data_IF_067922999396
#
_entry.id   IF_067922999396
#
_cell.length_a   1.000
_cell.length_b   1.000
_cell.length_c   1.000
_cell.angle_alpha   90.00
_cell.angle_beta   90.00
_cell.angle_gamma   90.00
#
_symmetry.space_group_name_H-M   'P 1'
#
loop_
_entity.id
_entity.type
_entity.pdbx_description
1 polymer ?
#
# COMPACT_ATOMS: atom_id res chain seq x y z
N UNK A 1 17.53 -15.07 14.15
CA UNK A 1 17.12 -13.33 13.95
C UNK A 1 16.33 -13.49 12.39
N UNK A 2 14.77 -13.48 12.22
CA UNK A 2 14.43 -13.41 11.22
C UNK A 2 14.82 -11.89 10.66
N UNK A 3 15.22 -12.13 9.38
CA UNK A 3 15.69 -10.50 8.81
C UNK A 3 14.37 -9.65 8.27
N UNK A 4 14.13 -8.50 8.60
CA UNK A 4 13.92 -7.58 8.29
C UNK A 4 13.68 -7.02 6.77
N UNK A 5 14.82 -7.47 6.27
CA UNK A 5 15.42 -7.37 4.94
C UNK A 5 13.45 -8.02 3.93
N UNK A 6 13.00 -8.97 3.88
CA UNK A 6 11.93 -9.04 3.25
C UNK A 6 10.90 -7.95 2.81
N UNK A 7 11.09 -8.03 4.87
CA UNK A 7 9.83 -6.40 4.56
C UNK A 7 9.93 -5.22 4.10
N UNK A 8 11.11 -4.85 4.15
CA UNK A 8 11.51 -3.79 3.73
C UNK A 8 11.48 -3.98 2.01
N UNK A 9 12.06 -5.27 1.72
CA UNK A 9 12.02 -5.31 0.62
C UNK A 9 10.37 -5.34 -0.52
N UNK A 10 9.44 -5.93 0.20
CA UNK A 10 7.97 -5.72 -0.12
C UNK A 10 7.29 -4.36 0.14
N UNK A 11 7.91 -3.42 0.94
CA UNK A 11 7.25 -2.10 1.06
C UNK A 11 7.83 -1.35 0.22
N UNK A 12 9.27 -1.50 0.01
CA UNK A 12 9.90 -0.62 -1.35
C UNK A 12 8.84 -0.87 -2.70
N UNK A 13 9.12 -2.33 -3.01
CA UNK A 13 8.34 -2.64 -3.93
C UNK A 13 7.12 -2.13 -4.59
N UNK A 14 5.99 -2.28 -3.28
CA UNK A 14 4.71 -1.87 -3.29
C UNK A 14 4.28 -0.58 -3.53
N UNK A 15 5.28 0.65 -2.42
CA UNK A 15 5.69 1.75 -2.63
C UNK A 15 5.65 2.44 -4.10
N UNK A 16 6.93 2.02 -4.46
CA UNK A 16 6.87 2.13 -5.64
C UNK A 16 6.25 2.05 -6.71
N UNK A 17 5.49 0.91 -6.80
CA UNK A 17 3.88 0.31 -7.72
C UNK A 17 3.11 1.73 -7.54
N UNK A 18 2.84 1.80 -5.86
CA UNK A 18 1.75 2.64 -5.66
C UNK A 18 1.79 4.42 -6.73
N UNK A 19 3.04 4.71 -6.20
CA UNK A 19 3.38 6.13 -6.85
C UNK A 19 3.09 6.17 -7.87
N UNK A 20 3.56 5.36 -9.15
CA UNK A 20 3.37 5.11 -10.08
C UNK A 20 2.09 4.91 -10.68
N UNK A 21 1.36 3.69 -10.21
CA UNK A 21 -0.23 3.68 -10.25
C UNK A 21 -1.02 4.38 -9.93
N UNK A 22 -0.53 4.96 -9.11
CA UNK A 22 -1.75 6.19 -8.79
C UNK A 22 -1.65 7.95 -9.80
N UNK A 23 -1.09 7.37 -10.62
CA UNK A 23 -0.76 8.55 -11.33
C UNK A 23 0.47 9.70 -10.52
N UNK A 24 0.80 9.75 -9.37
CA UNK A 24 1.82 10.47 -8.86
C UNK A 24 2.85 11.15 -9.12
N UNK A 25 3.48 10.30 -10.39
CA UNK A 25 4.70 10.64 -11.58
C UNK A 25 4.53 11.26 -12.94
N UNK A 26 2.95 11.44 -13.02
CA UNK A 26 2.60 12.16 -14.23
C UNK A 26 2.57 13.78 -14.67
N UNK A 27 3.27 14.24 -13.50
CA UNK A 27 3.78 16.01 -13.53
C UNK A 27 4.82 15.87 -13.29
N UNK A 28 5.82 16.51 -14.04
CA UNK A 28 7.32 16.74 -13.59
C UNK A 28 6.89 17.27 -12.28
N UNK A 29 7.63 16.56 -10.83
CA UNK A 29 7.38 17.53 -9.62
C UNK A 29 9.29 17.60 -9.21
N UNK A 30 8.64 18.73 -8.64
CA UNK A 30 9.70 19.33 -8.46
C UNK A 30 9.87 19.27 -6.62
N UNK A 31 11.28 19.46 -5.96
CA UNK A 31 11.61 19.09 -4.70
C UNK A 31 10.57 20.10 -3.87
N UNK A 32 9.85 20.58 -4.25
CA UNK A 32 8.52 21.39 -3.37
C UNK A 32 7.70 20.38 -2.41
N UNK A 33 7.19 19.03 -3.15
CA UNK A 33 6.22 17.75 -2.77
C UNK A 33 7.18 17.19 -1.63
N UNK A 34 8.60 17.48 -1.33
CA UNK A 34 9.01 16.73 -0.24
C UNK A 34 8.67 17.14 0.76
N UNK A 35 7.96 18.60 1.17
CA UNK A 35 7.84 18.58 2.54
C UNK A 35 6.33 18.91 2.86
N UNK A 36 5.38 18.30 2.16
CA UNK A 36 4.35 17.99 2.06
C UNK A 36 3.92 16.63 2.19
N UNK A 37 4.72 15.65 1.32
CA UNK A 37 4.72 14.36 1.35
C UNK A 37 5.46 13.95 2.82
N UNK A 38 6.35 14.42 3.43
CA UNK A 38 6.90 14.50 4.93
C UNK A 38 6.06 14.14 6.24
N UNK A 39 5.35 16.05 5.30
CA UNK A 39 4.39 15.98 6.73
C UNK A 39 2.98 14.79 6.30
N UNK A 40 2.52 14.58 5.68
CA UNK A 40 1.35 13.49 5.24
C UNK A 40 2.07 12.24 5.77
N UNK A 41 2.74 11.81 5.66
CA UNK A 41 3.95 10.80 6.45
C UNK A 41 3.74 10.31 7.44
N UNK A 42 4.35 11.44 8.20
CA UNK A 42 3.97 11.79 9.69
C UNK A 42 2.73 11.76 10.34
N UNK A 43 1.92 12.50 9.51
CA UNK A 43 0.72 13.08 10.53
C UNK A 43 -0.38 12.18 10.55
N UNK A 44 -0.71 11.29 8.99
CA UNK A 44 -1.24 10.43 8.56
C UNK A 44 -0.92 9.15 8.22
N UNK A 45 0.11 8.95 7.74
CA UNK A 45 0.88 7.25 7.48
C UNK A 45 0.99 6.43 8.16
N UNK A 46 2.11 7.19 9.01
CA UNK A 46 2.55 6.79 10.51
C UNK A 46 1.45 6.22 11.44
N UNK A 47 0.79 7.33 11.63
CA UNK A 47 -0.51 6.59 12.64
C UNK A 47 -0.58 5.54 12.39
N UNK A 48 -1.32 5.21 10.71
CA UNK A 48 -2.47 3.79 10.37
C UNK A 48 -1.15 2.99 10.15
N UNK A 49 0.17 3.19 10.05
CA UNK A 49 0.83 1.93 10.17
C UNK A 49 0.89 1.20 11.56
N UNK A 50 0.67 2.00 12.68
CA UNK A 50 0.72 1.56 13.97
C UNK A 50 -0.71 0.95 14.17
N UNK A 51 -1.76 1.26 13.46
CA UNK A 51 -3.33 0.38 13.48
C UNK A 51 -2.70 -1.02 13.14
N UNK A 52 -2.20 -1.48 11.54
CA UNK A 52 -2.21 -2.66 11.65
C UNK A 52 -1.21 -3.40 12.46
N UNK A 53 0.26 -2.27 13.29
CA UNK A 53 0.45 -3.05 14.39
C UNK A 53 -0.68 -3.35 15.80
N UNK A 54 -1.07 -2.79 16.15
CA UNK A 54 -1.77 -2.88 17.19
C UNK A 54 -2.93 -3.98 16.60
N UNK A 55 -3.59 -4.40 15.76
CA UNK A 55 -4.59 -5.20 15.29
C UNK A 55 -3.83 -6.67 15.38
N UNK A 56 -2.26 -7.17 14.82
CA UNK A 56 -1.61 -7.61 14.75
C UNK A 56 -1.27 -8.22 16.07
N UNK A 57 -0.78 -7.25 16.64
CA UNK A 57 -0.49 -7.60 18.34
C UNK A 57 -1.38 -8.08 19.25
N UNK A 58 -2.34 -7.65 19.01
CA UNK A 58 -3.71 -8.39 20.18
C UNK A 58 -4.29 -9.37 19.38
N UNK A 59 -4.20 -9.79 18.17
CA UNK A 59 -5.03 -10.66 17.56
C UNK A 59 -4.15 -12.24 17.32
N UNK A 60 -3.09 -11.73 16.81
CA UNK A 60 -1.92 -12.65 16.09
C UNK A 60 -2.69 -13.33 15.11
N UNK A 61 -3.28 -12.78 14.23
CA UNK A 61 -4.18 -13.19 13.31
C UNK A 61 -4.34 -12.15 12.38
N UNK A 62 -4.71 -12.23 10.54
CA UNK A 62 -5.16 -11.02 9.69
C UNK A 62 -6.16 -10.59 9.80
N UNK A 63 -6.54 -9.69 9.20
CA UNK A 63 -7.75 -8.42 9.38
C UNK A 63 -8.92 -9.45 9.35
N UNK A 64 -9.22 -10.41 8.66
CA UNK A 64 -10.29 -11.34 8.24
C UNK A 64 -10.74 -12.21 9.71
N UNK A 65 -9.71 -12.77 10.29
CA UNK A 65 -9.80 -13.15 11.69
C UNK A 65 -9.98 -12.38 12.41
N UNK A 66 -8.82 -11.13 12.58
CA UNK A 66 -8.46 -10.56 13.42
C UNK A 66 -9.56 -9.78 13.89
N UNK A 67 -10.38 -8.96 12.49
CA UNK A 67 -11.25 -8.15 13.25
C UNK A 67 -12.80 -9.28 14.01
N UNK A 68 -13.05 -10.22 13.40
CA UNK A 68 -13.66 -11.35 14.59
C UNK A 68 -13.65 -11.38 15.76
N UNK A 69 -12.49 -11.37 16.70
CA UNK A 69 -11.91 -11.57 17.63
C UNK A 69 -12.05 -10.31 18.12
N UNK A 70 -11.38 -8.99 17.32
CA UNK A 70 -11.61 -7.73 18.06
C UNK A 70 -12.88 -7.03 18.44
N UNK A 71 -13.89 -7.31 17.39
CA UNK A 71 -15.26 -7.30 17.25
C UNK A 71 -15.96 -7.69 18.72
N UNK A 72 -15.65 -8.83 19.06
CA UNK A 72 -16.40 -9.55 20.03
C UNK A 72 -15.68 -9.00 21.10
N UNK A 73 -14.37 -9.08 21.66
CA UNK A 73 -13.58 -8.82 22.60
C UNK A 73 -13.48 -7.37 23.40
N UNK A 74 -14.36 -6.52 22.43
CA UNK A 74 -14.39 -5.09 22.48
C UNK A 74 -16.17 -5.02 22.43
N UNK A 75 -17.14 -5.78 22.49
CA UNK A 75 -18.32 -5.52 22.55
C UNK A 75 -18.78 -4.71 21.41
N UNK A 76 -18.08 -4.46 20.33
CA UNK A 76 -18.86 -3.58 19.24
C UNK A 76 -19.51 -4.39 18.33
N UNK A 77 -20.41 -3.56 17.52
CA UNK A 77 -20.71 -3.92 16.37
C UNK A 77 -20.13 -4.89 15.32
N UNK A 78 -20.67 -5.95 15.03
CA UNK A 78 -20.33 -6.76 13.80
C UNK A 78 -19.94 -6.32 12.72
N UNK A 79 -20.95 -4.95 12.09
CA UNK A 79 -20.61 -4.55 10.80
C UNK A 79 -19.33 -4.48 10.86
N UNK A 80 -18.47 -3.61 11.87
CA UNK A 80 -16.88 -3.20 11.65
C UNK A 80 -15.91 -4.80 10.93
N UNK A 81 -16.76 -5.38 10.81
CA UNK A 81 -15.46 -6.88 10.08
C UNK A 81 -15.76 -6.96 8.95
N UNK A 82 -16.91 -5.72 8.17
CA UNK A 82 -16.66 -5.35 6.50
C UNK A 82 -15.17 -4.59 6.13
N UNK A 83 -14.57 -3.87 7.25
CA UNK A 83 -13.07 -3.69 7.40
C UNK A 83 -12.44 -4.70 6.11
N UNK A 84 -12.25 -6.06 6.76
CA UNK A 84 -11.36 -6.62 5.79
C UNK A 84 -11.64 -6.97 4.39
N UNK A 85 -12.74 -7.46 4.06
CA UNK A 85 -13.41 -7.28 2.68
C UNK A 85 -13.45 -6.35 1.75
N UNK A 86 -13.20 -5.41 2.78
CA UNK A 86 -12.86 -3.74 2.12
C UNK A 86 -11.72 -3.28 1.54
N UNK A 87 -10.75 -3.95 2.73
CA UNK A 87 -9.14 -3.52 2.69
C UNK A 87 -8.86 -4.71 1.08
N UNK A 88 -9.68 -5.98 1.22
CA UNK A 88 -8.91 -7.00 0.17
C UNK A 88 -9.14 -6.47 -1.45
N UNK A 89 -10.88 -5.95 -1.06
CA UNK A 89 -11.31 -5.69 -2.40
C UNK A 89 -10.45 -4.38 -3.02
N UNK A 90 -9.81 -3.75 -2.12
CA UNK A 90 -8.57 -2.12 -2.01
C UNK A 90 -7.52 -3.35 -2.59
N UNK A 91 -7.29 -4.18 -2.44
CA UNK A 91 -5.77 -4.40 -3.04
C UNK A 91 -5.99 -5.26 -4.19
N UNK A 92 -7.57 -5.70 -4.43
CA UNK A 92 -8.05 -6.28 -5.57
C UNK A 92 -7.52 -5.61 -6.76
N UNK A 93 -8.34 -4.42 -6.70
CA UNK A 93 -8.70 -3.39 -7.40
C UNK A 93 -7.10 -2.59 -7.67
N UNK A 94 -6.20 -2.66 -6.67
CA UNK A 94 -4.47 -1.78 -6.74
C UNK A 94 -4.19 -3.29 -8.22
N UNK A 95 -4.41 -4.39 -7.86
CA UNK A 95 -3.80 -5.88 -8.44
C UNK A 95 -4.13 -5.25 -9.86
N UNK A 96 -5.32 -4.67 -10.47
CA UNK A 96 -6.08 -4.06 -11.85
C UNK A 96 -5.47 -3.16 -12.37
N UNK A 97 -5.22 -1.98 -11.38
CA UNK A 97 -4.84 -0.79 -11.69
C UNK A 97 -3.45 -0.68 -11.89
N UNK A 98 -2.59 -1.38 -11.56
CA UNK A 98 -0.95 -1.07 -10.86
C UNK A 98 -0.40 -2.13 -12.35
N UNK A 99 -1.16 -3.25 -12.71
CA UNK A 99 -1.14 -4.14 -13.89
C UNK A 99 -1.42 -3.23 -15.21
N UNK A 100 -2.29 -2.53 -15.30
CA UNK A 100 -2.66 -1.63 -16.34
C UNK A 100 -1.76 -0.50 -16.45
N UNK A 101 -1.42 0.00 -15.56
CA UNK A 101 -0.47 1.09 -15.47
C UNK A 101 0.95 0.44 -16.03
N UNK A 102 1.54 -0.67 -15.71
CA UNK A 102 2.79 -0.96 -15.88
C UNK A 102 3.00 -1.41 -17.61
N UNK A 103 1.69 -1.89 -18.12
CA UNK A 103 1.51 -2.32 -19.50
C UNK A 103 1.51 -1.53 -20.39
N UNK A 104 0.69 -0.41 -20.21
CA UNK A 104 0.10 0.86 -21.03
C UNK A 104 1.12 2.03 -21.09
N UNK A 105 1.92 2.04 -20.07
CA UNK A 105 3.18 3.57 -20.07
C UNK A 105 4.36 3.11 -20.34
N UNK A 106 4.38 1.53 -21.22
CA UNK A 106 5.67 1.14 -21.87
C UNK A 106 5.47 1.49 -23.69
N UNK A 107 6.81 2.72 -23.45
CA UNK A 107 6.71 2.88 -25.17
C UNK A 107 7.02 1.94 -25.49
N UNK A 108 5.78 0.75 -26.20
CA UNK A 108 6.57 0.37 -27.54
C UNK A 108 6.57 1.38 -28.86
N UNK A 109 8.28 0.52 -29.37
CA UNK A 109 8.54 1.29 -30.89
C UNK A 109 7.07 1.16 -31.96
N UNK A 110 6.71 -0.33 -31.92
CA UNK A 110 5.48 -0.91 -32.94
C UNK A 110 4.80 -1.20 -31.95
N UNK A 111 3.53 -0.66 -31.46
CA UNK A 111 2.21 -1.08 -31.13
C UNK A 111 1.40 -2.40 -31.78
N UNK A 112 1.95 -3.17 -31.54
CA UNK A 112 1.33 -4.74 -31.90
C UNK A 112 0.13 -4.59 -30.70
N UNK A 113 -1.01 -4.19 -31.48
CA UNK A 113 -2.26 -3.66 -30.22
C UNK A 113 -2.85 -4.57 -29.47
N UNK A 114 -2.63 -6.08 -30.16
CA UNK A 114 -2.96 -7.45 -29.39
C UNK A 114 -1.79 -7.77 -28.20
N UNK A 115 -0.63 -7.32 -28.36
CA UNK A 115 0.40 -7.70 -27.12
C UNK A 115 -0.38 -6.44 -25.61
N UNK A 116 -0.46 -5.41 -26.34
CA UNK A 116 -1.03 -4.52 -25.33
C UNK A 116 -1.92 -4.60 -24.80
N UNK A 117 -2.72 -5.02 -25.50
CA UNK A 117 -4.08 -5.69 -24.62
C UNK A 117 -4.19 -6.84 -23.57
N UNK A 118 -2.97 -7.75 -23.86
CA UNK A 118 -2.82 -9.19 -23.76
C UNK A 118 -2.04 -8.78 -22.06
N UNK A 119 -1.12 -7.92 -22.44
CA UNK A 119 0.08 -8.07 -20.93
C UNK A 119 -0.79 -7.50 -20.06
N UNK A 120 -1.46 -6.93 -19.73
CA UNK A 120 -1.93 -6.64 -18.13
C UNK A 120 -2.49 -7.81 -17.44
N UNK A 121 -3.12 -8.88 -18.55
CA UNK A 121 -3.44 -10.42 -17.74
C UNK A 121 -2.06 -11.29 -17.91
N UNK A 122 -1.46 -10.90 -18.81
CA UNK A 122 0.50 -11.70 -18.40
C UNK A 122 1.00 -11.27 -17.06
N UNK A 123 0.84 -9.79 -16.78
CA UNK A 123 1.07 -9.52 -15.28
C UNK A 123 0.56 -9.97 -14.36
N UNK A 124 -0.72 -10.36 -13.92
CA UNK A 124 -1.66 -10.71 -12.99
C UNK A 124 -1.25 -12.42 -12.67
N UNK A 125 -1.35 -13.02 -13.94
CA UNK A 125 -1.08 -14.52 -14.00
C UNK A 125 0.21 -15.20 -13.27
N UNK A 126 1.71 -14.13 -14.24
CA UNK A 126 2.82 -13.96 -13.56
C UNK A 126 2.82 -13.65 -11.68
N UNK A 127 1.78 -12.77 -11.54
CA UNK A 127 1.94 -12.00 -10.17
C UNK A 127 1.30 -13.66 -9.15
N UNK A 128 0.53 -13.77 -9.45
CA UNK A 128 -0.20 -15.07 -9.07
C UNK A 128 0.35 -16.48 -9.07
N UNK A 129 0.90 -16.63 -10.22
CA UNK A 129 2.40 -17.51 -9.81
C UNK A 129 3.34 -17.74 -8.74
N UNK A 130 3.99 -16.32 -8.97
CA UNK A 130 5.07 -16.24 -7.75
C UNK A 130 3.97 -15.87 -6.38
N UNK A 131 2.83 -15.64 -6.07
CA UNK A 131 2.06 -15.98 -5.00
C UNK A 131 1.91 -17.11 -4.20
N UNK A 132 1.73 -18.31 -5.49
CA UNK A 132 1.69 -19.46 -5.05
C UNK A 132 2.78 -20.17 -5.02
N UNK A 133 4.32 -19.75 -5.54
CA UNK A 133 5.60 -20.34 -4.62
C UNK A 133 5.65 -19.26 -3.76
N UNK A 134 5.41 -18.52 -3.11
CA UNK A 134 5.53 -17.56 -1.67
C UNK A 134 6.55 -16.67 -2.17
N UNK A 135 6.06 -15.46 -1.85
CA UNK A 135 6.85 -14.34 -1.86
C UNK A 135 8.42 -14.25 -0.65
N UNK A 136 7.96 -14.92 0.11
CA UNK A 136 8.84 -14.46 1.70
C UNK A 136 10.20 -15.05 1.23
N UNK A 137 10.58 -15.76 0.04
CA UNK A 137 11.92 -16.38 0.17
C UNK A 137 12.74 -15.14 -1.06
N UNK A 138 11.81 -15.14 -2.22
CA UNK A 138 11.91 -13.74 -3.01
C UNK A 138 12.27 -12.46 -2.61
N UNK A 139 11.33 -12.24 -1.89
CA UNK A 139 11.85 -10.63 -1.16
C UNK A 139 13.23 -10.39 -1.33
N UNK A 140 14.20 -11.31 -0.28
CA UNK A 140 15.21 -10.65 0.11
C UNK A 140 16.39 -10.45 -0.92
N UNK A 141 15.63 -11.16 -2.41
CA UNK A 141 16.63 -11.07 -3.37
C UNK A 141 15.95 -10.27 -4.45
N UNK A 142 14.92 -9.87 -4.90
CA UNK A 142 14.05 -9.15 -5.48
C UNK A 142 13.96 -7.58 -5.31
N UNK A 143 14.22 -6.99 -4.00
CA UNK A 143 13.95 -5.58 -3.11
C UNK A 143 14.98 -4.99 -4.28
N UNK A 144 16.18 -5.51 -4.48
CA UNK A 144 17.30 -4.98 -5.09
C UNK A 144 16.54 -4.37 -6.63
N UNK A 145 15.84 -4.38 -7.12
CA UNK A 145 15.09 -3.87 -8.36
C UNK A 145 14.50 -2.82 -7.91
N UNK A 146 14.24 -2.24 -7.20
CA UNK A 146 13.85 -1.03 -6.40
C UNK A 146 14.83 -0.09 -6.81
N UNK A 147 15.99 -0.08 -6.00
CA UNK A 147 17.28 1.12 -5.95
C UNK A 147 17.84 1.01 -7.55
N UNK A 148 18.13 -0.19 -8.17
CA UNK A 148 18.34 -0.64 -9.16
C UNK A 148 17.57 0.39 -10.38
N UNK A 149 16.31 0.03 -10.35
CA UNK A 149 15.27 0.87 -11.36
C UNK A 149 15.04 2.46 -11.28
N UNK A 150 15.28 3.41 -9.55
CA UNK A 150 15.54 4.06 -9.62
C UNK A 150 16.54 5.45 -9.86
N UNK A 151 17.46 4.44 -9.84
CA UNK A 151 19.42 4.62 -10.24
C UNK A 151 18.97 5.20 -11.65
N UNK A 152 18.05 3.75 -12.66
CA UNK A 152 18.25 3.65 -13.91
C UNK A 152 17.19 5.11 -14.46
N UNK A 153 16.41 5.52 -13.62
CA UNK A 153 15.49 6.48 -13.85
C UNK A 153 16.24 7.98 -13.64
N UNK A 154 16.78 7.90 -12.99
CA UNK A 154 17.93 9.13 -12.48
C UNK A 154 18.57 9.47 -13.88
N UNK A 155 19.39 8.21 -14.21
CA UNK A 155 20.30 8.47 -14.84
C UNK A 155 19.48 9.37 -16.46
N UNK A 156 18.87 8.87 -16.78
CA UNK A 156 17.63 9.28 -18.05
C UNK A 156 17.03 10.37 -17.71
N UNK A 157 16.93 10.81 -16.11
CA UNK A 157 15.64 12.12 -16.11
C UNK A 157 16.54 13.43 -15.76
N UNK A 158 15.88 14.52 -16.62
CA UNK A 158 17.02 15.49 -16.09
C UNK A 158 16.14 16.38 -14.99
N UNK A 159 17.07 15.51 -13.82
CA UNK A 159 16.19 15.96 -12.31
C UNK A 159 16.26 17.76 -11.90
N UNK A 160 14.87 18.60 -12.14
CA UNK A 160 15.14 19.87 -11.42
C UNK A 160 14.83 19.82 -10.30
N UNK A 161 15.61 20.69 -9.32
CA UNK A 161 15.96 21.15 -8.10
C UNK A 161 15.31 22.37 -7.55
N UNK A 162 13.85 22.83 -8.20
CA UNK A 162 13.37 23.75 -8.62
C UNK A 162 12.43 23.93 -7.16
N UNK A 163 12.33 25.24 -6.30
CA UNK A 163 11.33 25.05 -5.34
C UNK A 163 10.37 26.51 -5.86
N UNK A 164 8.89 25.99 -5.87
CA UNK A 164 7.86 26.51 -5.76
C UNK A 164 6.65 26.56 -5.08
N UNK A 165 6.07 27.79 -4.85
CA UNK A 165 4.19 27.38 -3.97
C UNK A 165 3.39 25.82 -4.98
N UNK A 166 3.28 25.27 -4.56
CA UNK A 166 2.36 24.28 -4.85
C UNK A 166 0.59 24.40 -4.79
N UNK A 167 -0.11 24.38 -6.18
CA UNK A 167 -1.23 24.88 -6.23
C UNK A 167 -1.87 23.39 -5.36
N UNK A 168 -3.21 23.87 -5.08
CA UNK A 168 -4.31 22.99 -3.87
C UNK A 168 -4.40 21.39 -4.29
N UNK A 169 -4.49 21.19 -5.94
CA UNK A 169 -4.41 20.28 -6.69
C UNK A 169 -3.12 19.19 -6.48
N UNK A 170 -1.85 20.04 -6.29
CA UNK A 170 -0.97 19.36 -6.01
C UNK A 170 -0.73 19.23 -4.48
N UNK A 171 -1.15 19.79 -4.04
CA UNK A 171 -1.55 19.67 -2.44
C UNK A 171 -2.26 17.95 -2.34
N UNK A 172 -3.60 18.07 -2.88
CA UNK A 172 -4.20 16.71 -2.59
C UNK A 172 -3.70 15.42 -3.43
N UNK A 173 -2.84 15.97 -4.59
CA UNK A 173 -2.47 14.57 -5.40
C UNK A 173 -1.14 14.41 -4.05
N UNK A 174 -0.48 14.82 -3.78
CA UNK A 174 0.62 14.28 -2.87
C UNK A 174 0.07 13.74 -1.36
N UNK A 175 -0.95 14.42 -0.85
CA UNK A 175 -1.61 13.71 -0.02
C UNK A 175 -2.41 12.60 -0.13
N UNK A 176 -3.34 12.49 -1.22
CA UNK A 176 -3.23 11.22 -1.53
C UNK A 176 -2.34 9.89 -1.49
N UNK A 177 -1.48 10.42 -2.33
CA UNK A 177 -0.38 9.26 -2.26
C UNK A 177 0.47 9.16 -1.06
N UNK A 178 0.38 9.75 0.10
CA UNK A 178 0.89 9.62 0.90
C UNK A 178 0.39 8.51 1.87
N UNK A 179 -1.03 9.11 2.05
CA UNK A 179 -2.24 8.33 2.96
C UNK A 179 -2.16 6.78 2.02
N UNK A 180 -2.54 6.65 0.69
CA UNK A 180 -2.72 5.64 -0.26
C UNK A 180 -1.67 4.60 -0.41
N UNK A 181 -0.39 5.21 -0.44
CA UNK A 181 1.19 4.38 -0.61
C UNK A 181 0.97 4.26 0.57
N UNK A 182 0.39 4.06 1.71
CA UNK A 182 0.69 3.56 3.58
C UNK A 182 0.57 2.12 3.67
N UNK A 183 -0.23 1.34 2.51
CA UNK A 183 -0.14 -0.04 3.03
C UNK A 183 -1.13 -0.33 4.09
N UNK A 184 -1.12 0.43 5.13
CA UNK A 184 -2.44 0.45 6.02
C UNK A 184 -3.67 0.01 5.65
N UNK A 185 -4.00 -0.55 6.57
CA UNK A 185 -5.28 -0.84 6.26
C UNK A 185 -5.95 -1.88 5.63
N UNK A 186 -4.59 -1.86 4.97
CA UNK A 186 -4.93 -3.18 3.23
C UNK A 186 -4.88 -4.43 3.91
N UNK A 187 -4.05 -5.02 5.35
CA UNK A 187 -4.00 -6.26 5.32
C UNK A 187 -2.20 -6.39 5.16
N UNK A 188 -1.72 -5.73 3.99
CA UNK A 188 -0.20 -5.78 3.66
C UNK A 188 0.91 -6.22 4.78
N UNK A 189 0.86 -5.11 5.60
CA UNK A 189 1.30 -4.91 7.21
C UNK A 189 1.20 -5.71 8.00
N UNK A 190 -0.35 -6.13 8.17
CA UNK A 190 -0.71 -7.50 8.93
C UNK A 190 0.46 -9.02 8.49
N UNK A 191 0.57 -8.89 7.53
CA UNK A 191 0.84 -10.22 6.79
C UNK A 191 2.70 -9.91 7.14
N UNK A 192 3.11 -8.89 6.87
CA UNK A 192 4.76 -8.63 6.93
C UNK A 192 4.71 -8.63 8.39
N UNK A 193 4.35 -8.04 9.18
CA UNK A 193 3.94 -8.34 10.71
C UNK A 193 4.42 -9.70 11.36
N UNK A 194 3.45 -10.63 10.96
CA UNK A 194 3.49 -12.11 10.95
C UNK A 194 4.47 -12.33 11.15
N UNK A 195 5.33 -12.33 9.65
CA UNK A 195 6.17 -12.89 9.56
C UNK A 195 7.73 -12.80 9.89
N UNK A 196 7.43 -11.58 10.68
CA UNK A 196 8.83 -10.66 11.81
C UNK A 196 8.82 -11.32 12.99
N UNK A 197 9.63 -11.57 13.27
CA UNK A 197 9.77 -12.12 14.84
C UNK A 197 9.32 -10.36 15.91
N UNK A 198 8.45 -11.13 16.66
CA UNK A 198 7.89 -10.04 17.91
C UNK A 198 8.88 -9.24 18.57
N UNK A 199 8.58 -8.15 18.81
CA UNK A 199 9.22 -6.73 18.84
C UNK A 199 9.10 -6.53 20.26
N UNK A 200 9.42 -6.02 21.47
CA UNK A 200 8.79 -4.87 22.78
C UNK A 200 7.78 -4.07 22.28
N UNK A 201 8.62 -3.00 21.33
CA UNK A 201 7.55 -2.11 21.13
C UNK A 201 7.48 -2.60 19.42
N UNK A 202 5.64 -1.67 19.09
CA UNK A 202 5.47 -1.59 17.99
C UNK A 202 6.32 -0.96 16.95
N UNK A 203 7.10 0.33 18.20
CA UNK A 203 7.85 0.89 16.77
C UNK A 203 9.01 0.30 16.28
N UNK A 204 9.77 -0.20 16.81
CA UNK A 204 10.72 -1.45 15.84
C UNK A 204 10.51 -2.40 15.16
N UNK A 205 9.27 -2.07 14.63
CA UNK A 205 8.80 -3.10 13.96
C UNK A 205 7.85 -2.30 13.10
N UNK A 206 7.54 -1.18 13.05
CA UNK A 206 6.89 -0.30 12.15
C UNK A 206 7.58 0.52 11.65
N UNK A 207 8.68 1.88 12.23
CA UNK A 207 9.85 2.32 12.01
C UNK A 207 10.12 2.43 11.12
N UNK A 208 11.36 0.70 11.01
CA UNK A 208 11.82 0.46 9.61
C UNK A 208 11.16 0.36 8.47
N UNK A 209 9.71 0.37 8.22
CA UNK A 209 8.63 -0.16 7.78
C UNK A 209 8.09 1.14 6.61
N UNK A 210 7.65 2.08 7.95
CA UNK A 210 7.45 3.56 7.55
C UNK A 210 8.61 4.43 6.68
N UNK A 211 9.81 3.90 7.18
CA UNK A 211 10.69 4.92 6.33
C UNK A 211 11.39 4.32 5.61
N UNK A 212 11.14 3.07 4.94
CA UNK A 212 11.36 2.69 3.54
C UNK A 212 10.48 2.93 2.71
N UNK A 213 9.12 3.20 2.62
CA UNK A 213 8.07 3.62 1.96
C UNK A 213 8.48 5.15 2.15
N UNK A 214 8.54 5.86 3.47
CA UNK A 214 8.85 7.28 3.08
C UNK A 214 9.82 7.84 2.09
N UNK A 215 11.24 7.11 2.15
CA UNK A 215 12.27 7.20 1.39
C UNK A 215 11.64 6.97 0.22
N UNK A 216 11.59 5.75 -0.17
CA UNK A 216 11.16 4.96 -1.75
C UNK A 216 10.13 5.93 -2.07
N UNK A 217 9.28 6.52 -1.73
CA UNK A 217 7.87 7.16 -2.08
C UNK A 217 8.58 8.28 -2.99
N UNK A 218 9.46 9.34 -1.62
CA UNK A 218 9.92 10.42 -2.01
C UNK A 218 11.14 10.53 -3.15
N UNK A 219 11.84 9.51 -3.36
CA UNK A 219 12.61 9.08 -4.96
C UNK A 219 12.01 9.32 -5.59
N UNK A 220 10.92 8.24 -5.48
CA UNK A 220 10.00 7.61 -6.38
C UNK A 220 9.45 8.94 -7.32
N UNK A 221 8.81 10.15 -6.44
CA UNK A 221 8.03 11.49 -6.61
C UNK A 221 9.39 12.27 -7.07
N UNK A 222 10.84 12.33 -6.36
CA UNK A 222 11.53 12.99 -7.16
C UNK A 222 11.96 12.64 -8.20
N UNK A 223 12.08 11.57 -8.96
CA UNK A 223 12.41 10.96 -10.14
C UNK A 223 11.54 11.21 -11.30
N UNK A 224 10.37 11.01 -10.68
CA UNK A 224 9.41 11.81 -12.11
C UNK A 224 9.00 10.33 -13.10
N UNK A 225 8.25 10.60 -14.08
CA UNK A 225 8.26 9.90 -14.83
C UNK A 225 8.68 9.07 -15.76
N UNK A 226 8.61 7.52 -15.80
CA UNK A 226 9.66 7.19 -16.52
C UNK A 226 9.55 7.40 -18.45
N UNK A 227 10.68 7.82 -18.85
CA UNK A 227 10.41 8.05 -20.38
C UNK A 227 11.42 6.67 -21.09
N UNK A 228 12.47 5.86 -20.28
CA UNK A 228 13.14 5.29 -20.40
C UNK A 228 12.90 3.81 -20.87
N UNK A 229 12.85 2.76 -21.96
CA UNK A 229 12.06 1.79 -22.07
C UNK A 229 13.03 0.18 -20.92
N UNK A 230 13.75 0.69 -20.27
CA UNK A 230 14.69 0.01 -19.78
C UNK A 230 14.29 -0.02 -18.17
N UNK A 231 13.87 1.27 -17.56
CA UNK A 231 13.30 1.57 -16.81
C UNK A 231 11.68 1.07 -16.80
N UNK A 232 11.34 1.17 -17.44
CA UNK A 232 9.82 0.67 -17.89
C UNK A 232 9.66 -1.02 -17.98
N UNK A 233 10.85 -1.35 -18.15
CA UNK A 233 10.58 -3.11 -17.85
C UNK A 233 10.97 -2.74 -16.22
N UNK A 234 11.97 -2.29 -15.98
CA UNK A 234 12.23 -2.38 -14.39
C UNK A 234 11.18 -2.46 -13.11
N UNK A 235 10.07 -1.32 -13.89
CA UNK A 235 8.87 -1.22 -13.20
C UNK A 235 8.47 -2.12 -13.23
N UNK A 236 7.97 -2.64 -14.26
CA UNK A 236 6.83 -4.08 -14.72
C UNK A 236 7.46 -4.99 -13.71
N UNK A 237 8.55 -5.55 -14.14
CA UNK A 237 9.22 -6.22 -13.00
C UNK A 237 9.08 -5.95 -11.39
N UNK A 238 9.20 -4.87 -11.37
CA UNK A 238 8.87 -4.34 -9.72
C UNK A 238 7.64 -4.70 -9.31
N UNK A 239 6.59 -4.12 -10.64
CA UNK A 239 4.61 -4.15 -10.33
C UNK A 239 4.55 -5.69 -9.91
N UNK A 240 4.90 -6.93 -11.02
CA UNK A 240 4.71 -7.99 -10.62
C UNK A 240 4.99 -8.54 -8.83
N UNK A 241 6.03 -8.57 -8.73
CA UNK A 241 6.97 -8.80 -7.23
C UNK A 241 5.98 -8.30 -6.14
N UNK A 242 5.59 -6.54 -6.61
CA UNK A 242 4.68 -5.91 -5.58
C UNK A 242 3.14 -6.22 -5.99
N UNK A 243 2.40 -6.87 -6.74
CA UNK A 243 1.56 -7.18 -6.88
C UNK A 243 1.76 -8.55 -5.86
N UNK A 244 2.14 -9.48 -6.71
CA UNK A 244 2.56 -11.00 -5.82
C UNK A 244 2.39 -10.88 -4.26
N UNK A 245 2.90 -10.07 -3.75
CA UNK A 245 2.50 -9.65 -1.55
C UNK A 245 1.42 -9.40 -1.88
N UNK A 246 0.49 -8.26 -2.69
CA UNK A 246 -0.60 -7.97 -2.46
C UNK A 246 -1.82 -9.64 -2.27
N UNK A 247 -1.38 -10.31 -3.61
CA UNK A 247 -2.44 -11.75 -3.91
C UNK A 247 -1.85 -12.47 -3.21
N UNK A 248 -0.89 -12.93 -2.52
CA UNK A 248 0.06 -13.72 -1.39
C UNK A 248 -0.69 -13.13 -0.15
N UNK A 249 -1.21 -11.92 0.63
CA UNK A 249 -1.89 -11.29 1.35
C UNK A 249 -3.63 -11.77 1.18
N UNK A 250 -3.97 -11.45 0.34
CA UNK A 250 -5.37 -11.79 -0.44
C UNK A 250 -5.32 -13.30 0.27
N UNK A 251 -4.90 -14.02 -0.39
CA UNK A 251 -4.39 -15.56 -0.62
C UNK A 251 -4.85 -16.33 0.91
N UNK A 252 -3.09 -15.59 1.57
CA UNK A 252 -3.85 -15.98 3.08
C UNK A 252 -4.61 -14.89 4.17
N UNK A 253 -5.54 -14.38 3.66
CA UNK A 253 -6.41 -14.47 4.47
C UNK A 253 -7.59 -15.29 4.56
N UNK A 254 -7.50 -15.81 2.52
CA UNK A 254 -9.23 -16.90 1.99
C UNK A 254 -8.39 -17.87 3.05
N UNK A 255 -7.46 -18.38 3.02
CA UNK A 255 -6.77 -19.38 3.73
C UNK A 255 -7.31 -19.66 5.31
N UNK A 256 -6.99 -18.45 5.61
CA UNK A 256 -7.08 -18.80 7.26
C UNK A 256 -8.70 -18.95 7.88
N UNK A 257 -9.45 -18.78 6.46
CA UNK A 257 -11.11 -18.90 6.64
C UNK A 257 -11.24 -20.35 6.26
N UNK A 258 -10.39 -21.44 5.90
CA UNK A 258 -10.31 -22.82 5.78
C UNK A 258 -10.96 -22.57 3.95
N UNK A 259 -10.38 -21.75 3.14
CA UNK A 259 -10.52 -22.13 1.59
C UNK A 259 -9.01 -22.80 1.72
N UNK A 260 -8.86 -24.12 0.65
CA UNK A 260 -7.95 -24.46 -0.07
C UNK A 260 -6.64 -23.49 -1.20
N UNK A 261 -5.41 -23.49 -0.92
CA UNK A 261 -4.85 -22.31 -1.58
C UNK A 261 -4.85 -22.40 -3.28
N UNK A 262 -5.32 -23.19 -3.99
CA UNK A 262 -5.56 -23.45 -5.36
C UNK A 262 -7.16 -22.59 -5.27
N UNK A 263 -8.01 -22.61 -4.51
CA UNK A 263 -9.07 -22.37 -4.51
C UNK A 263 -8.82 -20.82 -4.47
N UNK A 264 -8.45 -20.25 -2.73
CA UNK A 264 -7.76 -18.89 -2.74
C UNK A 264 -7.38 -17.71 -3.76
N UNK A 265 -6.28 -18.68 -3.91
CA UNK A 265 -5.47 -17.88 -5.47
C UNK A 265 -6.15 -18.15 -6.40
N UNK A 266 -6.60 -19.01 -6.85
CA UNK A 266 -7.77 -18.99 -8.29
C UNK A 266 -8.90 -17.67 -7.96
N UNK A 267 -9.31 -17.76 -6.87
CA UNK A 267 -10.30 -16.15 -6.72
C UNK A 267 -9.21 -15.02 -6.85
N UNK A 268 -8.43 -15.07 -6.31
CA UNK A 268 -7.11 -13.95 -6.64
C UNK A 268 -7.27 -13.53 -7.87
N UNK A 269 -7.03 -14.25 -8.73
CA UNK A 269 -6.38 -14.51 -10.50
C UNK A 269 -7.87 -13.82 -11.24
N UNK A 270 -8.75 -14.26 -10.85
CA UNK A 270 -10.03 -13.97 -11.23
C UNK A 270 -10.58 -12.91 -10.87
N UNK A 271 -10.11 -12.01 -9.30
CA UNK A 271 -10.43 -10.75 -9.19
C UNK A 271 -9.37 -9.91 -9.62
N UNK A 272 -8.00 -10.38 -10.32
CA UNK A 272 -7.30 -9.56 -10.81
C UNK A 272 -7.33 -9.64 -12.35
N UNK A 273 -8.08 -10.47 -13.16
CA UNK A 273 -8.25 -10.44 -14.17
C UNK A 273 -9.61 -9.29 -14.33
N UNK A 274 -10.73 -9.44 -13.75
CA UNK A 274 -11.64 -8.51 -14.29
C UNK A 274 -11.27 -7.15 -13.56
N UNK A 275 -10.85 -7.02 -12.71
CA UNK A 275 -10.40 -5.86 -12.04
C UNK A 275 -9.31 -4.96 -13.17
N UNK A 276 -8.26 -5.87 -14.00
CA UNK A 276 -7.46 -5.27 -14.89
C UNK A 276 -8.23 -4.93 -16.07
N UNK A 277 -9.53 -5.40 -16.68
CA UNK A 277 -10.57 -5.40 -17.71
C UNK A 277 -10.92 -3.87 -17.40
N UNK A 278 -11.33 -3.43 -15.76
CA UNK A 278 -11.88 -2.25 -15.37
C UNK A 278 -11.21 -1.41 -15.41
N UNK A 279 -9.98 -1.51 -15.38
CA UNK A 279 -8.19 -0.46 -15.21
C UNK A 279 -8.62 0.55 -16.28
N UNK A 280 -8.66 0.61 -17.57
CA UNK A 280 -9.11 1.63 -18.72
C UNK A 280 -9.89 2.54 -18.28
N UNK A 281 -10.93 1.89 -17.41
CA UNK A 281 -12.13 3.27 -16.91
C UNK A 281 -11.63 4.48 -16.09
N UNK A 282 -11.75 5.36 -16.45
CA UNK A 282 -11.79 6.65 -15.62
C UNK A 282 -12.54 6.40 -14.50
N UNK A 283 -13.21 6.02 -13.85
CA UNK A 283 -14.25 5.99 -12.99
C UNK A 283 -13.72 4.19 -12.07
N UNK A 284 -12.99 3.88 -12.90
CA UNK A 284 -12.35 2.84 -12.27
C UNK A 284 -11.01 3.29 -10.86
N UNK A 285 -10.11 4.18 -11.66
CA UNK A 285 -9.39 4.99 -10.77
C UNK A 285 -9.84 5.33 -9.37
N UNK A 286 -10.93 6.59 -9.92
CA UNK A 286 -12.09 6.99 -8.34
C UNK A 286 -12.75 5.80 -7.93
N UNK A 287 -12.97 4.93 -8.10
CA UNK A 287 -13.56 3.53 -7.43
C UNK A 287 -12.23 2.84 -6.10
N UNK A 288 -11.27 3.11 -6.63
CA UNK A 288 -10.03 2.49 -6.07
C UNK A 288 -9.57 3.20 -5.20
N UNK A 289 -9.69 4.83 -5.31
CA UNK A 289 -9.31 5.83 -4.70
C UNK A 289 -10.24 5.88 -3.50
N UNK A 290 -11.40 5.61 -3.46
CA UNK A 290 -12.59 6.03 -2.67
C UNK A 290 -12.30 4.76 -2.00
N UNK A 291 -12.35 3.51 -2.22
CA UNK A 291 -12.48 2.29 -1.37
C UNK A 291 -11.36 2.46 -0.62
N UNK A 292 -10.03 2.61 -1.29
CA UNK A 292 -8.80 2.79 0.25
C UNK A 292 -9.05 3.77 1.14
N UNK A 293 -9.41 4.57 0.72
CA UNK A 293 -9.84 6.09 1.70
C UNK A 293 -10.70 5.58 2.45
N UNK A 294 -11.58 5.14 2.37
CA UNK A 294 -13.26 5.01 2.63
C UNK A 294 -12.62 3.44 4.15
N UNK A 295 -11.33 2.58 3.56
CA UNK A 295 -10.80 1.54 4.17
C UNK A 295 -9.83 2.22 5.42
N UNK A 296 -9.50 3.39 5.19
CA UNK A 296 -8.16 3.49 5.55
C UNK A 296 -9.02 4.19 6.81
N UNK A 297 -10.14 5.24 6.68
CA UNK A 297 -11.07 6.03 8.16
C UNK A 297 -11.64 5.03 8.56
N UNK A 298 -12.33 3.72 8.33
CA UNK A 298 -12.93 2.49 8.68
C UNK A 298 -11.73 2.28 9.92
N UNK A 299 -10.14 2.12 9.52
CA UNK A 299 -9.59 1.59 10.59
C UNK A 299 -9.32 2.38 11.54
N UNK A 300 -9.06 3.50 11.02
CA UNK A 300 -8.43 5.22 11.95
C UNK A 300 -9.83 4.78 12.98
N UNK A 301 -11.22 5.05 12.71
CA UNK A 301 -12.18 5.16 13.23
C UNK A 301 -12.43 3.89 14.45
N UNK A 302 -12.24 2.86 13.97
CA UNK A 302 -11.75 1.74 14.67
C UNK A 302 -11.30 1.74 15.76
N UNK A 303 -9.59 1.77 15.32
CA UNK A 303 -8.51 1.69 16.14
C UNK A 303 -8.47 3.05 17.46
N UNK A 304 -9.19 4.00 16.89
CA UNK A 304 -9.05 5.80 17.56
C UNK A 304 -10.41 5.39 18.57
N UNK A 305 -11.43 5.23 18.29
CA UNK A 305 -12.70 5.61 19.08
C UNK A 305 -13.36 4.00 19.22
N UNK A 306 -12.91 3.08 18.53
CA UNK A 306 -13.92 1.46 19.16
C UNK A 306 -12.98 0.77 19.98
N UNK A 307 -11.86 0.92 19.72
CA UNK A 307 -11.09 -0.08 20.39
C UNK A 307 -10.42 0.98 21.91
N UNK A 308 -10.89 -0.20 22.90
CA UNK A 308 -10.57 0.37 24.51
C UNK A 308 -8.79 1.09 24.79
N UNK A 309 -9.02 2.11 25.21
CA UNK A 309 -7.59 2.83 25.39
C UNK A 309 -6.46 1.79 25.98
N UNK A 310 -7.10 1.38 26.66
CA UNK A 310 -5.99 0.58 28.00
C UNK A 310 -5.14 -1.15 26.96
N UNK A 311 -6.20 -1.49 26.33
CA UNK A 311 -5.72 -2.60 25.00
C UNK A 311 -4.92 -1.84 23.42
N UNK A 312 -5.17 -1.06 23.37
CA UNK A 312 -4.54 -0.36 22.47
C UNK A 312 -3.33 0.26 23.34
N UNK A 313 -3.10 0.71 24.22
CA UNK A 313 -1.51 1.22 25.05
C UNK A 313 -1.10 -0.22 25.12
N UNK A 314 -1.26 -1.16 25.73
CA UNK A 314 -0.77 -2.74 25.84
C UNK A 314 -0.28 -3.29 24.67
N UNK A 315 -0.85 -3.36 23.10
CA UNK A 315 -0.55 -3.93 22.46
C UNK A 315 0.80 -3.28 21.63
N UNK A 316 0.76 -1.85 21.77
CA UNK A 316 1.25 -0.74 21.12
C UNK A 316 2.80 -1.11 21.95
N UNK A 317 2.49 -0.66 23.23
CA UNK A 317 3.85 -0.64 24.24
C UNK A 317 4.98 0.28 24.07
N UNK A 318 4.52 2.07 23.85
CA UNK A 318 5.28 2.24 23.08
C UNK A 318 6.43 2.86 24.44
N UNK A 319 7.25 3.21 23.81
CA UNK A 319 8.75 3.53 25.00
C UNK A 319 8.50 4.66 26.38
N UNK A 320 7.31 5.94 25.25
CA UNK A 320 6.81 7.18 26.07
C UNK A 320 5.58 7.10 25.90
N UNK A 321 4.67 7.78 27.02
CA UNK A 321 2.92 7.71 27.15
C UNK A 321 2.77 9.21 26.10
N UNK A 322 3.92 9.37 25.93
CA UNK A 322 3.81 11.15 25.18
C UNK A 322 3.17 10.53 23.72
N UNK A 323 4.52 9.75 23.28
CA UNK A 323 4.42 8.67 21.77
C UNK A 323 2.86 7.96 21.50
N UNK A 324 2.01 7.42 22.61
CA UNK A 324 0.64 7.22 22.85
C UNK A 324 -0.11 8.31 22.85
N UNK A 325 -0.06 9.34 23.22
CA UNK A 325 -1.02 10.91 23.69
C UNK A 325 -1.05 11.21 22.16
N UNK A 326 0.25 11.18 21.47
CA UNK A 326 0.33 11.83 20.08
C UNK A 326 -0.20 11.19 19.06
N UNK A 327 0.05 9.43 18.94
CA UNK A 327 -0.49 9.25 17.93
C UNK A 327 -1.90 8.96 18.20
N UNK A 328 -2.59 9.01 19.24
CA UNK A 328 -4.39 8.62 19.67
C UNK A 328 -4.82 9.96 18.98
N UNK A 329 -3.49 11.13 19.17
CA UNK A 329 -4.43 12.47 18.91
C UNK A 329 -4.13 12.28 17.22
N UNK A 330 -3.23 11.87 16.45
CA UNK A 330 -3.46 12.34 14.85
C UNK A 330 -4.50 10.86 14.59
N UNK A 331 -4.84 9.71 14.99
CA UNK A 331 -5.38 8.28 14.50
C UNK A 331 -7.27 9.23 14.51
N UNK A 332 -7.07 9.99 16.01
CA UNK A 332 -8.49 10.41 15.83
C UNK A 332 -8.94 11.60 15.43
N UNK A 333 -7.76 12.57 14.96
CA UNK A 333 -8.33 13.97 14.17
C UNK A 333 -7.38 13.88 12.68
N UNK A 334 -6.35 13.88 12.92
CA UNK A 334 -5.34 14.20 11.27
C UNK A 334 -5.50 13.14 10.76
N UNK A 335 -5.64 11.78 10.87
CA UNK A 335 -6.22 10.83 9.95
C UNK A 335 -7.67 11.49 9.77
N UNK A 336 -8.71 10.84 10.20
CA UNK A 336 -9.90 11.28 9.41
C UNK A 336 -10.48 12.34 8.83
N UNK A 337 -9.77 13.70 9.69
CA UNK A 337 -9.69 14.60 8.77
C UNK A 337 -9.71 14.81 7.26
N UNK A 338 -8.18 14.18 7.12
CA UNK A 338 -7.76 14.19 6.20
C UNK A 338 -7.95 13.03 5.40
N UNK A 339 -8.00 12.44 5.40
CA UNK A 339 -9.33 11.64 4.77
C UNK A 339 -10.44 11.88 3.99
N UNK A 340 -11.50 12.57 5.22
CA UNK A 340 -12.99 13.67 4.77
C UNK A 340 -12.16 14.35 3.61
N UNK A 341 -11.48 14.85 4.00
CA UNK A 341 -11.25 16.18 3.09
C UNK A 341 -10.45 16.01 1.46
N UNK A 342 -9.80 14.32 1.51
CA UNK A 342 -9.31 13.61 0.03
C UNK A 342 -10.72 13.34 -0.52
N UNK A 343 -11.77 12.56 0.37
CA UNK A 343 -13.10 12.13 -0.47
C UNK A 343 -13.88 12.95 -0.36
N UNK A 344 -13.99 14.41 -0.24
CA UNK A 344 -14.84 15.17 -0.28
C UNK A 344 -14.08 15.56 -1.81
N UNK A 345 -12.63 15.95 -1.49
CA UNK A 345 -12.05 16.65 -3.15
C UNK A 345 -11.71 15.62 -4.27
N UNK A 346 -12.84 14.56 -4.10
CA UNK A 346 -13.12 13.43 -5.68
C UNK A 346 -14.03 14.13 -6.04
N UNK A 347 -15.07 15.04 -5.20
CA UNK A 347 -16.34 14.74 -5.65
C UNK A 347 -16.89 16.38 -6.31
N UNK A 348 -15.48 17.58 -5.22
CA UNK A 348 -16.01 18.85 -6.30
C UNK A 348 -15.02 18.88 -7.43
#
# INVERSE_FOLDING_TARGET
MKSFLPAISAVALITMTLVHALGLTAEPLHLSFAPVWLLFMIIAALPLAFVDALLVRRTQKMPLEGLVSITRDADISTRWRLLAPLSMLALALLMGQASHYATHNVAWTEPNMMLKEVLPYLVIFFTVGFAWVGMRRLLSFVGILVPVALVVNAMSSSLKFEFFLLTPQQWQLVASGALLSSLSASGVYAWLLMQQTPQQHASSQILPLWLTQTVVGLLALVVGQATDAIYLVMYMLCAIFALAVCAETIGAQLQAKGWAKPIALGSVLLAGVLTASAAEYVAFDYALKAIMLLSLLGFAVLAGWKIKISHARKALNFSHEGIYNLWRVFIRLAVPVTTVWLLVSMVL
#
